data_IF_082947049007
#
_entry.id   IF_082947049007
#
_cell.length_a   1.000
_cell.length_b   1.000
_cell.length_c   1.000
_cell.angle_alpha   90.00
_cell.angle_beta   90.00
_cell.angle_gamma   90.00
#
_symmetry.space_group_name_H-M   'P 1'
#
loop_
_entity.id
_entity.type
_entity.pdbx_description
1 polymer ?
#
# COMPACT_ATOMS: atom_id res chain seq x y z
N UNK A 1 -2.77 13.45 7.17
CA UNK A 1 -3.19 12.01 6.15
C UNK A 1 -1.82 12.26 4.86
N UNK A 2 -1.94 13.52 4.03
CA UNK A 2 -1.17 13.51 3.38
C UNK A 2 0.31 13.14 3.27
N UNK A 3 0.58 14.00 4.64
CA UNK A 3 2.28 13.54 4.51
C UNK A 3 2.56 12.40 5.11
N UNK A 4 1.56 11.47 5.34
CA UNK A 4 1.79 10.16 5.92
C UNK A 4 2.07 9.45 4.50
N UNK A 5 0.75 9.04 3.51
CA UNK A 5 0.83 8.98 2.23
C UNK A 5 2.46 9.36 1.31
N UNK A 6 2.55 10.66 1.22
CA UNK A 6 3.98 11.16 0.68
C UNK A 6 5.11 9.74 1.35
N UNK A 7 5.51 10.01 2.47
CA UNK A 7 6.43 9.37 3.35
C UNK A 7 6.28 7.80 2.76
N UNK A 8 5.00 7.15 2.99
CA UNK A 8 4.75 5.83 2.68
C UNK A 8 5.47 5.90 0.92
N UNK A 9 4.58 6.73 0.35
CA UNK A 9 4.94 6.50 -1.25
C UNK A 9 6.64 6.75 -1.45
N UNK A 10 7.45 7.41 -0.89
CA UNK A 10 8.87 7.87 -1.16
C UNK A 10 9.00 6.89 -0.54
N UNK A 11 8.85 6.17 0.39
CA UNK A 11 9.66 4.67 0.71
C UNK A 11 9.16 3.79 -0.24
N UNK A 12 7.98 3.45 -1.34
CA UNK A 12 7.63 3.03 -2.45
C UNK A 12 8.64 2.78 -3.18
N UNK A 13 8.96 4.05 -3.22
CA UNK A 13 10.13 4.43 -4.93
C UNK A 13 10.68 4.31 -4.43
N UNK A 14 11.66 4.46 -3.49
CA UNK A 14 12.72 3.79 -2.97
C UNK A 14 13.23 1.88 -2.96
N UNK A 15 11.84 1.70 -3.03
CA UNK A 15 12.26 -0.14 -3.40
C UNK A 15 12.52 -0.51 -4.79
N UNK A 16 12.19 0.38 -5.85
CA UNK A 16 12.84 0.47 -7.17
C UNK A 16 13.43 0.21 -7.33
N UNK A 17 14.96 0.76 -6.75
CA UNK A 17 15.97 0.07 -6.42
C UNK A 17 17.05 -1.24 -5.68
N UNK A 18 15.77 -1.40 -5.67
CA UNK A 18 16.18 -2.92 -4.65
C UNK A 18 15.26 -3.83 -6.02
N UNK A 19 16.12 -4.83 -6.20
CA UNK A 19 15.81 -5.69 -7.03
C UNK A 19 15.29 -6.87 -6.06
N UNK A 20 14.46 -6.94 -6.09
CA UNK A 20 13.23 -7.86 -4.64
C UNK A 20 11.92 -7.83 -5.59
N UNK A 21 11.96 -9.25 -6.19
CA UNK A 21 10.49 -9.57 -6.70
C UNK A 21 9.33 -8.69 -6.22
N UNK A 22 8.41 -8.31 -7.29
CA UNK A 22 7.30 -8.29 -6.77
C UNK A 22 6.86 -8.93 -6.07
N UNK A 23 6.29 -8.34 -4.38
CA UNK A 23 5.79 -9.23 -3.77
C UNK A 23 4.63 -9.33 -3.98
N UNK A 24 4.18 -11.05 -4.91
CA UNK A 24 2.81 -11.34 -5.49
C UNK A 24 1.48 -11.34 -4.02
N UNK A 25 0.37 -11.18 -4.65
CA UNK A 25 -0.72 -11.12 -3.71
C UNK A 25 -0.87 -12.04 -2.80
N UNK A 26 -0.39 -13.50 -3.48
CA UNK A 26 -0.43 -14.47 -2.15
C UNK A 26 0.82 -14.41 -1.05
N UNK A 27 2.18 -13.59 -1.35
CA UNK A 27 3.23 -13.79 -0.69
C UNK A 27 2.89 -12.52 0.23
N UNK A 28 1.91 -11.92 0.10
CA UNK A 28 1.48 -10.62 1.04
C UNK A 28 0.50 -11.66 1.70
N UNK A 29 -0.90 -12.29 1.73
CA UNK A 29 -1.69 -12.50 2.10
C UNK A 29 -0.75 -13.60 3.38
N UNK A 30 0.53 -14.64 2.75
CA UNK A 30 1.39 -15.25 3.38
C UNK A 30 1.64 -14.58 4.77
N UNK A 31 2.29 -13.48 4.40
CA UNK A 31 3.31 -12.49 5.36
C UNK A 31 1.60 -12.05 6.23
N UNK A 32 0.34 -11.62 5.74
CA UNK A 32 -0.88 -11.39 7.06
C UNK A 32 -0.90 -12.63 7.76
N UNK A 33 -0.91 -13.91 7.10
CA UNK A 33 -1.40 -15.22 8.11
C UNK A 33 0.18 -15.30 9.14
N UNK A 34 1.04 -15.10 9.07
CA UNK A 34 2.39 -15.09 9.66
C UNK A 34 2.21 -14.32 10.85
N UNK A 35 1.98 -12.84 10.48
CA UNK A 35 1.48 -12.02 11.33
C UNK A 35 0.38 -11.95 12.48
N UNK A 36 -0.89 -12.88 11.81
CA UNK A 36 -1.54 -13.12 12.57
C UNK A 36 -1.70 -14.05 13.52
N UNK A 37 -0.59 -14.93 12.85
CA UNK A 37 -0.18 -16.02 14.06
C UNK A 37 0.82 -15.64 15.35
N UNK A 38 1.53 -14.68 14.32
CA UNK A 38 2.36 -14.39 15.89
C UNK A 38 1.90 -13.26 16.79
N UNK A 39 1.02 -12.63 16.36
CA UNK A 39 -0.04 -11.22 17.41
C UNK A 39 -0.52 -12.53 18.13
N UNK A 40 -1.21 -13.39 17.87
CA UNK A 40 -2.02 -15.13 18.80
C UNK A 40 -0.87 -15.26 19.74
N UNK A 41 0.52 -15.61 19.44
CA UNK A 41 1.65 -16.37 20.30
C UNK A 41 1.90 -15.24 21.00
N UNK A 42 2.85 -14.51 20.31
CA UNK A 42 3.68 -13.63 21.07
C UNK A 42 2.67 -11.66 21.51
N UNK A 43 2.14 -11.48 21.59
CA UNK A 43 0.92 -10.68 21.25
C UNK A 43 1.57 -9.07 20.31
N UNK A 44 1.22 -8.41 20.03
CA UNK A 44 1.21 -7.63 18.89
C UNK A 44 2.72 -6.66 19.17
N UNK A 45 3.15 -6.66 19.83
CA UNK A 45 4.27 -6.14 20.77
C UNK A 45 5.67 -6.23 19.55
N UNK A 46 5.42 -7.55 19.88
CA UNK A 46 6.57 -8.95 19.59
C UNK A 46 6.88 -9.47 18.43
N UNK A 47 5.69 -8.58 17.35
CA UNK A 47 5.65 -8.96 16.07
C UNK A 47 5.92 -7.76 14.63
N UNK A 48 7.01 -7.17 15.22
CA UNK A 48 7.56 -5.75 14.42
C UNK A 48 8.31 -6.30 13.12
N UNK A 49 8.67 -7.31 13.08
CA UNK A 49 9.54 -8.02 11.83
C UNK A 49 8.22 -8.09 11.13
N UNK A 50 7.21 -8.95 10.92
CA UNK A 50 5.89 -9.49 10.59
C UNK A 50 5.28 -8.51 9.95
N UNK A 51 5.01 -7.51 10.98
CA UNK A 51 4.13 -6.25 10.44
C UNK A 51 4.55 -5.67 9.67
N UNK A 52 6.39 -5.53 9.42
CA UNK A 52 7.04 -4.97 8.76
C UNK A 52 6.89 -5.44 7.05
N UNK A 53 7.09 -6.92 7.19
CA UNK A 53 7.03 -7.57 6.08
C UNK A 53 4.90 -7.60 5.82
N UNK A 54 4.32 -7.39 6.65
CA UNK A 54 2.89 -7.33 5.58
C UNK A 54 2.47 -5.97 5.22
N UNK A 55 3.29 -4.67 5.80
CA UNK A 55 3.08 -3.36 5.57
C UNK A 55 4.46 -3.44 4.22
N UNK A 56 5.02 -3.82 4.20
CA UNK A 56 5.75 -4.37 2.99
C UNK A 56 5.17 -4.78 1.49
N UNK A 57 4.73 -5.80 1.75
CA UNK A 57 3.86 -6.73 1.03
C UNK A 57 2.64 -6.00 0.50
N UNK A 58 1.53 -5.17 1.12
CA UNK A 58 0.51 -4.50 0.81
C UNK A 58 0.89 -3.40 0.04
N UNK A 59 2.19 -2.38 0.48
CA UNK A 59 2.42 -1.29 -0.07
C UNK A 59 2.65 -1.69 -1.64
N UNK A 60 3.72 -2.68 -2.03
CA UNK A 60 4.27 -3.42 -3.29
C UNK A 60 3.04 -3.94 -4.10
N UNK A 61 2.02 -4.20 -3.37
CA UNK A 61 0.42 -5.11 -4.02
C UNK A 61 -0.38 -3.73 -4.60
N UNK A 62 -0.40 -2.71 -3.60
CA UNK A 62 -1.40 -1.25 -4.16
C UNK A 62 -0.49 -0.70 -5.10
N UNK A 63 1.18 -0.60 -5.05
CA UNK A 63 1.90 -0.02 -6.35
C UNK A 63 1.71 -0.97 -7.70
N UNK A 64 1.55 -1.69 -7.55
CA UNK A 64 0.93 -2.92 -9.17
C UNK A 64 -0.46 -2.44 -9.40
N UNK A 65 -1.37 -2.73 -8.38
CA UNK A 65 -2.99 -2.49 -8.81
C UNK A 65 -3.63 -1.24 -8.71
N UNK A 66 -2.89 -0.21 -7.86
CA UNK A 66 -3.30 1.14 -7.96
C UNK A 66 -2.10 2.22 -8.80
N UNK A 67 -1.24 1.92 -9.34
CA UNK A 67 -0.50 2.31 -10.71
C UNK A 67 -1.45 3.45 -10.99
N UNK A 68 -2.24 3.22 -11.81
CA UNK A 68 -2.78 4.21 -12.89
C UNK A 68 -3.55 5.23 -12.16
N UNK A 69 -3.94 4.98 -10.97
CA UNK A 69 -5.04 6.00 -10.49
C UNK A 69 -3.79 6.82 -9.45
N UNK A 70 -2.64 6.37 -9.56
CA UNK A 70 -1.51 7.16 -8.35
C UNK A 70 -0.83 8.16 -9.69
N UNK A 71 -0.59 7.53 -10.85
CA UNK A 71 -0.04 8.73 -11.60
C UNK A 71 -1.28 9.35 -12.10
N UNK A 72 -2.01 9.15 -11.90
CA UNK A 72 -3.40 10.55 -11.95
C UNK A 72 -3.20 11.29 -11.10
N UNK A 73 -3.31 10.68 -9.97
CA UNK A 73 -2.79 11.74 -8.36
C UNK A 73 -1.73 12.69 -8.69
N UNK A 74 -1.15 12.02 -8.84
CA UNK A 74 0.59 12.93 -9.07
C UNK A 74 0.74 13.80 -10.10
N UNK A 75 0.22 13.31 -11.24
CA UNK A 75 -0.14 14.63 -12.68
C UNK A 75 -0.87 15.67 -11.90
N UNK A 76 -2.16 15.40 -11.13
CA UNK A 76 -2.65 16.38 -10.59
C UNK A 76 -1.91 17.12 -9.56
N UNK A 77 -1.22 16.86 -8.28
CA UNK A 77 -0.31 17.38 -7.61
C UNK A 77 0.55 18.16 -8.45
N UNK A 78 1.29 17.56 -9.27
CA UNK A 78 2.45 18.33 -9.94
C UNK A 78 1.30 19.41 -10.59
N UNK A 79 0.64 19.47 -10.63
CA UNK A 79 -0.49 20.52 -11.36
C UNK A 79 -0.99 21.47 -9.97
N UNK A 80 -0.70 21.46 -8.85
CA UNK A 80 -1.68 21.74 -7.53
C UNK A 80 -2.65 21.62 -8.01
N UNK A 81 -3.35 20.57 -8.47
CA UNK A 81 -5.24 20.63 -8.43
C UNK A 81 -5.53 21.86 -9.59
N UNK A 82 -4.70 22.55 -10.60
CA UNK A 82 -5.26 23.45 -11.52
C UNK A 82 -6.07 22.98 -12.20
N UNK A 83 -5.86 21.76 -12.86
CA UNK A 83 -6.30 21.00 -13.62
C UNK A 83 -7.89 20.94 -13.72
N UNK A 84 -9.01 21.09 -14.30
CA UNK A 84 -10.53 20.95 -14.22
C UNK A 84 -10.66 19.43 -13.95
N UNK A 85 -10.03 18.23 -14.59
CA UNK A 85 -9.81 17.09 -14.26
C UNK A 85 -9.46 16.54 -13.10
N UNK A 86 -8.73 17.35 -12.16
CA UNK A 86 -8.08 17.12 -10.69
C UNK A 86 -8.73 17.51 -9.53
N UNK A 87 -10.41 16.57 -8.98
CA UNK A 87 -11.09 16.82 -8.70
C UNK A 87 -11.29 15.65 -7.57
N UNK A 88 -11.79 15.82 -6.40
CA UNK A 88 -11.52 14.66 -5.52
C UNK A 88 -11.95 13.20 -5.71
N UNK A 89 -13.08 13.32 -6.91
CA UNK A 89 -13.13 11.68 -7.49
C UNK A 89 -11.93 10.99 -8.16
N UNK A 90 -10.67 12.00 -8.52
CA UNK A 90 -9.16 11.08 -8.55
C UNK A 90 -8.70 10.75 -7.21
N UNK A 91 -8.66 11.66 -6.24
CA UNK A 91 -8.58 10.75 -5.12
C UNK A 91 -9.16 9.99 -4.53
N UNK A 92 -10.41 9.99 -4.98
CA UNK A 92 -11.71 9.22 -4.58
C UNK A 92 -11.14 7.55 -5.00
N UNK A 93 -10.46 7.44 -6.11
CA UNK A 93 -10.62 6.36 -6.80
C UNK A 93 -9.41 5.72 -6.58
N UNK A 94 -8.33 6.34 -6.39
CA UNK A 94 -6.62 6.13 -5.24
C UNK A 94 -7.72 5.55 -3.97
N UNK A 95 -8.48 6.18 -3.27
CA UNK A 95 -8.62 5.30 -2.01
C UNK A 95 -9.09 3.97 -1.90
N UNK A 96 -10.25 4.26 -2.81
CA UNK A 96 -10.86 3.28 -3.15
C UNK A 96 -10.06 1.73 -3.75
N UNK A 97 -9.32 1.84 -4.44
CA UNK A 97 -8.47 0.79 -4.84
C UNK A 97 -7.71 0.11 -4.10
N UNK A 98 -7.11 1.67 -3.01
CA UNK A 98 -5.88 1.12 -1.26
C UNK A 98 -7.35 0.50 -1.03
N UNK A 99 -8.43 0.50 -0.26
CA UNK A 99 -9.31 0.82 0.56
C UNK A 99 -9.95 -1.20 0.44
N UNK A 100 -10.12 -1.66 -1.29
CA UNK A 100 -10.27 -2.93 -1.39
C UNK A 100 -9.88 -3.32 -1.44
N UNK A 101 -8.24 -3.12 -1.92
CA UNK A 101 -7.17 -4.40 -2.10
C UNK A 101 -6.33 -4.62 -0.76
N UNK A 102 -6.55 -3.43 -0.12
CA UNK A 102 -6.09 -3.83 1.55
C UNK A 102 -7.34 -4.40 2.11
N UNK A 103 -8.48 -4.00 2.23
CA UNK A 103 -9.72 -5.25 2.73
C UNK A 103 -9.61 -6.88 1.99
N UNK A 104 -9.45 -7.04 1.15
CA UNK A 104 -9.32 -8.29 0.24
C UNK A 104 -7.63 -9.39 0.78
N UNK A 105 -6.84 -8.39 1.25
CA UNK A 105 -5.55 -8.53 1.42
C UNK A 105 -5.35 -9.31 3.26
N UNK A 106 -6.51 -8.04 3.65
CA UNK A 106 -6.33 -8.39 5.01
C UNK A 106 -7.60 -9.34 5.54
N UNK A 107 -8.57 -9.31 4.42
CA UNK A 107 -9.83 -10.50 4.45
C UNK A 107 -9.40 -12.13 4.90
N UNK A 108 -8.88 -12.23 6.33
CA UNK A 108 -8.52 -13.47 6.54
C UNK A 108 -9.71 -14.62 6.67
N UNK A 109 -10.42 -14.97 5.92
CA UNK A 109 -10.85 -15.98 5.80
C UNK A 109 -10.05 -17.45 5.94
#
# INVERSE_FOLDING_TARGET
AQAALLRFWEDLRCDELSVRPMTTVDQTRSAVRAFSACVKDKGASSCAAERAAVVSGISSAVKGECAPYTEDFFACFSHRYRLSTCNDATVGKLLKCQEQLSGTLLATK
#
